data_IF_156968298213
#
_entry.id   IF_156968298213
#
_cell.length_a   1.000
_cell.length_b   1.000
_cell.length_c   1.000
_cell.angle_alpha   90.00
_cell.angle_beta   90.00
_cell.angle_gamma   90.00
#
_symmetry.space_group_name_H-M   'P 1'
#
loop_
_entity.id
_entity.type
_entity.pdbx_description
1 polymer ?
#
# COMPACT_ATOMS: atom_id res chain seq x y z
N UNK A 1 -3.11 -4.61 13.02
CA UNK A 1 -2.51 -3.74 13.20
C UNK A 1 -0.93 -4.06 12.76
N UNK A 2 -0.17 -3.02 12.86
CA UNK A 2 1.12 -3.47 12.14
C UNK A 2 2.05 -3.36 13.27
N UNK A 3 3.10 -4.39 13.56
CA UNK A 3 4.04 -4.02 14.45
C UNK A 3 5.11 -3.44 14.22
N UNK A 4 6.08 -2.78 15.48
CA UNK A 4 7.47 -2.14 15.14
C UNK A 4 8.17 -2.75 14.12
N UNK A 5 8.38 -4.80 15.10
CA UNK A 5 9.40 -4.86 14.03
C UNK A 5 9.35 -5.46 12.55
N UNK A 6 7.75 -5.58 12.09
CA UNK A 6 7.11 -5.48 10.73
C UNK A 6 7.45 -4.27 9.85
N UNK A 7 7.07 -2.77 10.53
CA UNK A 7 7.52 -1.53 10.32
C UNK A 7 9.21 -1.52 9.62
N UNK A 8 9.95 -2.04 10.82
CA UNK A 8 11.85 -1.74 10.24
C UNK A 8 12.18 -2.86 9.07
N UNK A 9 10.94 -3.47 8.38
CA UNK A 9 11.28 -4.24 7.72
C UNK A 9 10.72 -3.95 6.27
N UNK A 10 9.81 -2.27 6.22
CA UNK A 10 9.17 -2.19 5.33
C UNK A 10 10.08 -1.70 4.31
N UNK A 11 10.90 -2.14 2.99
CA UNK A 11 11.67 -1.13 2.33
C UNK A 11 11.13 -0.58 0.61
N UNK A 12 9.42 -0.39 0.27
CA UNK A 12 8.92 0.11 -0.53
C UNK A 12 7.43 -0.08 -0.18
N UNK A 13 6.56 1.40 -0.50
CA UNK A 13 5.45 1.37 -0.28
C UNK A 13 4.79 2.12 -1.58
N UNK A 14 3.54 1.51 -2.26
CA UNK A 14 2.60 1.80 -3.31
C UNK A 14 1.18 2.14 -3.22
N UNK A 15 0.59 3.40 -3.69
CA UNK A 15 -0.31 3.41 -3.73
C UNK A 15 -0.91 3.43 -4.78
N UNK A 16 -2.06 2.38 -4.97
CA UNK A 16 -2.23 1.49 -6.40
C UNK A 16 -3.79 2.63 -6.67
N UNK A 17 -3.47 3.60 -6.92
CA UNK A 17 -4.48 4.52 -7.36
C UNK A 17 -4.68 4.60 -9.21
N UNK A 18 -6.08 3.79 -9.11
CA UNK A 18 -6.47 3.77 -10.57
C UNK A 18 -5.79 5.33 -11.30
N UNK A 19 -5.51 4.97 -12.93
CA UNK A 19 -5.57 6.02 -13.39
C UNK A 19 -6.95 7.51 -13.42
N UNK A 20 -7.62 7.10 -13.48
CA UNK A 20 -8.94 8.09 -13.55
C UNK A 20 -9.59 7.64 -12.38
N UNK A 21 -10.86 8.82 -12.06
CA UNK A 21 -11.67 8.58 -10.99
C UNK A 21 -12.62 7.54 -11.23
N UNK A 22 -13.44 7.73 -12.84
CA UNK A 22 -14.23 6.45 -13.03
C UNK A 22 -14.07 5.50 -12.95
N UNK A 23 -12.26 4.55 -12.82
CA UNK A 23 -11.98 3.32 -12.74
C UNK A 23 -12.15 3.07 -11.28
N UNK A 24 -12.04 3.77 -10.48
CA UNK A 24 -12.10 3.17 -9.27
C UNK A 24 -13.15 2.31 -8.64
N UNK A 25 -12.78 1.23 -7.87
CA UNK A 25 -13.62 0.47 -7.64
C UNK A 25 -14.29 0.38 -5.80
N UNK A 26 -13.02 1.68 -5.28
CA UNK A 26 -13.79 1.82 -4.03
C UNK A 26 -13.38 3.34 -3.52
N UNK A 27 -13.74 4.69 -2.94
CA UNK A 27 -13.35 5.47 -2.39
C UNK A 27 -12.01 5.56 -1.97
N UNK A 28 -11.24 4.44 -1.43
CA UNK A 28 -9.89 3.74 -1.10
C UNK A 28 -9.10 3.81 -2.18
N UNK A 29 -7.99 3.75 -2.40
CA UNK A 29 -7.13 3.47 -3.19
C UNK A 29 -5.98 2.12 -2.11
N UNK A 30 -5.84 0.92 -2.83
CA UNK A 30 -5.20 0.31 -2.17
C UNK A 30 -3.82 0.50 -1.95
N UNK A 31 -3.06 0.17 -0.62
CA UNK A 31 -1.88 0.31 -0.50
C UNK A 31 -0.96 -1.37 -0.21
N UNK A 32 -0.33 -1.18 -1.23
CA UNK A 32 0.55 -2.49 -1.58
C UNK A 32 2.60 -1.90 -0.50
N UNK A 33 2.68 -2.63 0.39
CA UNK A 33 3.80 -2.95 1.22
C UNK A 33 4.89 -4.16 0.88
N UNK A 34 6.26 -3.42 0.48
CA UNK A 34 7.25 -4.98 0.05
C UNK A 34 8.32 -4.58 1.39
N UNK A 35 8.27 -5.75 1.58
CA UNK A 35 9.24 -6.16 3.03
C UNK A 35 10.48 -6.70 2.28
N UNK A 36 11.79 -6.46 3.35
CA UNK A 36 12.96 -7.21 2.71
C UNK A 36 12.64 -8.25 3.79
N UNK A 37 13.72 -9.81 3.61
CA UNK A 37 13.33 -10.74 3.77
C UNK A 37 13.84 -10.87 5.69
#
# INVERSE_FOLDING_TARGET
MATPGLAGRAVKGFVERAATHAERWSDHAPVTVVYDR
#
